data_IF_475495406081
#
_entry.id   IF_475495406081
#
_cell.length_a   1.000
_cell.length_b   1.000
_cell.length_c   1.000
_cell.angle_alpha   90.00
_cell.angle_beta   90.00
_cell.angle_gamma   90.00
#
_symmetry.space_group_name_H-M   'P 1'
#
loop_
_entity.id
_entity.type
_entity.pdbx_description
1 polymer ?
#
# COMPACT_ATOMS: atom_id res chain seq x y z
N UNK A 1 66.18 -16.48 23.32
CA UNK A 1 65.34 -16.30 24.37
C UNK A 1 64.45 -15.08 24.71
N UNK A 2 65.01 -14.15 25.10
CA UNK A 2 64.76 -12.74 25.89
C UNK A 2 63.88 -11.79 24.48
N UNK A 3 64.72 -11.73 23.56
CA UNK A 3 64.35 -11.18 22.43
C UNK A 3 62.65 -11.73 21.42
N UNK A 4 62.92 -13.09 21.14
CA UNK A 4 61.87 -13.55 20.59
C UNK A 4 60.50 -13.22 21.55
N UNK A 5 60.22 -13.06 22.90
CA UNK A 5 59.67 -12.96 24.08
C UNK A 5 59.04 -11.49 23.60
N UNK A 6 60.10 -10.58 23.15
CA UNK A 6 59.35 -9.11 23.54
C UNK A 6 58.88 -8.90 21.54
N UNK A 7 59.22 -9.83 20.75
CA UNK A 7 58.80 -9.65 19.40
C UNK A 7 57.52 -10.13 19.80
N UNK A 8 57.11 -11.44 19.90
CA UNK A 8 55.76 -11.67 20.18
C UNK A 8 54.68 -11.20 21.31
N UNK A 9 55.29 -9.81 22.34
CA UNK A 9 55.11 -9.46 23.28
C UNK A 9 54.53 -7.70 22.38
N UNK A 10 54.81 -8.12 21.29
CA UNK A 10 54.82 -6.52 20.58
C UNK A 10 53.39 -6.93 19.44
N UNK A 11 54.11 -8.08 18.69
CA UNK A 11 53.34 -8.35 17.20
C UNK A 11 52.10 -8.48 17.98
N UNK A 12 51.40 -9.70 18.68
CA UNK A 12 50.68 -10.18 18.60
C UNK A 12 49.09 -9.02 19.34
N UNK A 13 49.46 -7.89 20.24
CA UNK A 13 48.66 -7.15 20.24
C UNK A 13 48.48 -6.20 18.72
N UNK A 14 49.85 -5.99 18.34
CA UNK A 14 49.36 -5.14 17.06
C UNK A 14 48.69 -5.83 16.09
N UNK A 15 48.82 -6.94 15.80
CA UNK A 15 47.83 -8.40 15.05
C UNK A 15 46.16 -8.18 15.51
N UNK A 16 46.13 -8.20 16.91
CA UNK A 16 44.56 -7.82 17.26
C UNK A 16 44.13 -6.12 16.86
N UNK A 17 44.80 -5.54 17.52
CA UNK A 17 44.30 -4.64 16.74
C UNK A 17 43.94 -3.98 15.41
N UNK A 18 45.46 -4.85 14.24
CA UNK A 18 44.97 -4.86 12.66
C UNK A 18 43.70 -5.37 12.65
N UNK A 19 43.46 -6.90 13.19
CA UNK A 19 41.39 -7.48 12.80
C UNK A 19 40.94 -6.56 13.28
N UNK A 20 40.57 -5.56 14.55
CA UNK A 20 39.75 -5.22 14.94
C UNK A 20 39.52 -4.11 13.75
N UNK A 21 40.87 -3.44 13.34
CA UNK A 21 40.50 -2.27 11.98
C UNK A 21 39.67 -3.11 10.82
N UNK A 22 39.52 -4.29 10.73
CA UNK A 22 39.54 -5.24 9.55
C UNK A 22 38.08 -4.81 9.72
N UNK A 23 37.12 -4.24 9.29
CA UNK A 23 35.78 -3.79 8.99
C UNK A 23 35.21 -5.38 8.35
N UNK A 24 34.28 -5.77 8.62
CA UNK A 24 33.73 -6.93 8.26
C UNK A 24 33.15 -6.50 6.12
N UNK A 25 33.56 -6.56 5.51
CA UNK A 25 33.38 -6.51 3.98
C UNK A 25 31.70 -7.28 3.88
N UNK A 26 31.86 -8.26 4.56
CA UNK A 26 29.78 -8.84 4.68
C UNK A 26 29.14 -7.61 5.10
N UNK A 27 29.16 -6.85 5.88
CA UNK A 27 28.53 -5.69 6.25
C UNK A 27 27.89 -4.44 5.34
N UNK A 28 28.94 -4.06 4.29
CA UNK A 28 28.91 -3.49 3.07
C UNK A 28 28.10 -3.94 2.04
N UNK A 29 27.89 -5.63 1.78
CA UNK A 29 27.49 -6.24 0.43
C UNK A 29 25.93 -6.26 0.74
N UNK A 30 25.82 -6.54 2.29
CA UNK A 30 24.39 -6.48 3.16
C UNK A 30 23.33 -5.27 3.18
N UNK A 31 24.24 -4.39 3.69
CA UNK A 31 23.77 -2.95 3.49
C UNK A 31 23.29 -2.57 1.52
N UNK A 32 23.76 -2.87 0.84
CA UNK A 32 23.76 -2.38 -0.27
C UNK A 32 22.61 -2.85 -0.67
N UNK A 33 22.13 -4.43 -0.17
CA UNK A 33 21.40 -5.07 -0.77
C UNK A 33 19.91 -4.74 -0.17
N UNK A 34 20.32 -4.52 1.13
CA UNK A 34 18.95 -3.73 1.73
C UNK A 34 18.27 -2.47 1.58
N UNK A 35 19.81 -1.12 1.47
CA UNK A 35 19.15 -0.11 1.22
C UNK A 35 18.41 -0.40 -0.52
N UNK A 36 18.86 -0.93 -1.54
CA UNK A 36 18.87 -1.31 -2.65
C UNK A 36 17.17 -1.53 -2.62
N UNK A 37 16.83 -2.47 -2.17
CA UNK A 37 15.76 -3.33 -1.98
C UNK A 37 15.07 -2.34 -1.34
N UNK A 38 14.76 -1.39 0.02
CA UNK A 38 14.00 -0.86 0.86
C UNK A 38 13.59 0.52 -0.18
N UNK A 39 14.87 1.00 -0.75
CA UNK A 39 14.38 2.04 -1.48
C UNK A 39 13.63 1.70 -2.63
N UNK A 40 13.57 0.44 -3.66
CA UNK A 40 12.56 0.38 -4.37
C UNK A 40 11.52 -0.02 -3.87
N UNK A 41 11.07 -0.57 -2.92
CA UNK A 41 9.80 -0.98 -2.23
C UNK A 41 9.00 -0.20 -1.46
N UNK A 42 9.55 1.00 -0.62
CA UNK A 42 8.95 1.83 0.22
C UNK A 42 9.41 3.39 -0.66
N UNK A 43 9.80 3.31 -1.48
CA UNK A 43 10.62 4.62 -2.21
C UNK A 43 11.91 5.08 -1.15
N UNK A 44 12.18 5.92 -1.76
CA UNK A 44 13.70 6.85 -1.21
C UNK A 44 12.84 7.59 -0.38
N UNK A 45 13.16 8.07 0.87
CA UNK A 45 12.00 8.69 2.29
C UNK A 45 12.64 10.20 1.93
N UNK A 46 13.21 10.37 0.47
CA UNK A 46 13.29 12.05 0.28
C UNK A 46 12.05 12.27 -0.88
N UNK A 47 11.62 11.65 -1.22
CA UNK A 47 9.82 11.74 -2.05
C UNK A 47 8.40 11.75 -1.20
N UNK A 48 8.28 11.54 -0.14
CA UNK A 48 7.59 11.74 0.89
C UNK A 48 6.83 13.36 0.90
N UNK A 49 6.03 13.73 -0.13
CA UNK A 49 5.54 14.96 0.28
C UNK A 49 4.63 14.95 1.22
N UNK A 50 4.74 16.35 2.46
CA UNK A 50 3.78 16.11 3.83
C UNK A 50 2.37 16.57 2.65
N UNK A 51 1.37 15.92 1.98
CA UNK A 51 0.71 16.43 2.05
C UNK A 51 -0.68 16.63 3.39
N UNK A 52 -1.28 18.05 3.36
CA UNK A 52 -1.93 17.75 3.99
C UNK A 52 -3.80 18.24 3.44
N UNK A 53 -4.79 17.09 3.95
CA UNK A 53 -6.21 16.77 3.41
C UNK A 53 -7.11 17.68 4.47
N UNK A 54 -7.55 18.14 3.89
CA UNK A 54 -8.50 19.03 4.87
C UNK A 54 -9.86 17.88 4.33
N UNK A 55 -9.40 16.94 5.48
CA UNK A 55 -11.10 15.84 5.89
C UNK A 55 -11.83 16.61 6.22
N UNK A 56 -13.34 16.57 5.67
CA UNK A 56 -14.82 16.77 6.12
C UNK A 56 -15.24 15.32 6.23
N UNK A 57 -15.62 14.81 7.67
CA UNK A 57 -16.39 13.66 7.45
C UNK A 57 -17.51 13.46 7.16
N UNK A 58 -18.20 14.83 6.99
CA UNK A 58 -19.89 15.18 6.60
C UNK A 58 -19.46 15.83 4.94
N UNK A 59 -18.11 15.82 4.17
CA UNK A 59 -18.21 16.03 2.63
C UNK A 59 -19.17 15.03 2.09
N UNK A 60 -18.82 13.63 2.09
CA UNK A 60 -19.91 12.42 1.58
C UNK A 60 -20.99 12.45 1.44
N UNK A 61 -21.55 13.11 2.86
CA UNK A 61 -22.53 13.21 3.22
C UNK A 61 -23.80 13.80 2.67
N UNK A 62 -23.53 15.16 2.20
CA UNK A 62 -23.51 16.52 1.97
C UNK A 62 -23.83 16.10 0.48
N UNK A 63 -23.05 15.59 -0.09
CA UNK A 63 -22.47 15.29 -1.62
C UNK A 63 -23.61 14.56 -2.02
N UNK A 64 -23.88 13.63 -1.18
CA UNK A 64 -24.79 12.21 -1.32
C UNK A 64 -26.24 13.28 -1.34
N UNK A 65 -26.53 14.23 -0.30
CA UNK A 65 -28.03 15.00 -0.51
C UNK A 65 -28.23 15.65 -1.73
N UNK A 66 -27.46 16.24 -2.30
CA UNK A 66 -27.34 17.63 -3.12
C UNK A 66 -27.34 16.37 -4.46
N UNK A 67 -26.53 15.42 -4.47
CA UNK A 67 -26.77 14.64 -5.75
C UNK A 67 -28.18 14.04 -5.84
N UNK A 68 -28.89 13.62 -4.86
CA UNK A 68 -30.24 12.89 -4.48
C UNK A 68 -31.41 14.44 -5.22
N UNK A 69 -30.98 15.03 -4.30
CA UNK A 69 -31.75 16.57 -4.93
C UNK A 69 -32.25 17.19 -6.33
N UNK A 70 -30.89 16.96 -7.00
CA UNK A 70 -30.63 17.46 -8.18
C UNK A 70 -30.98 16.10 -9.53
N UNK A 71 -30.91 14.85 -9.07
CA UNK A 71 -31.10 13.86 -10.16
C UNK A 71 -32.47 12.74 -9.63
N UNK A 72 -33.29 13.00 -8.46
CA UNK A 72 -34.30 12.69 -7.72
C UNK A 72 -33.68 10.52 -7.59
N UNK A 73 -35.00 10.64 -7.75
CA UNK A 73 -34.98 8.87 -6.96
C UNK A 73 -34.30 8.24 -7.91
N UNK A 74 -34.20 8.26 -9.50
CA UNK A 74 -33.08 7.44 -10.36
C UNK A 74 -32.00 7.73 -10.26
N UNK A 75 -31.35 8.25 -9.39
CA UNK A 75 -29.96 8.91 -9.43
C UNK A 75 -29.59 7.96 -9.25
N UNK A 76 -29.97 7.25 -7.68
CA UNK A 76 -29.38 5.60 -7.41
C UNK A 76 -29.31 4.40 -8.55
N UNK A 77 -30.20 4.43 -9.04
CA UNK A 77 -29.75 3.66 -10.47
C UNK A 77 -28.62 4.23 -11.80
N UNK A 78 -28.64 5.30 -11.33
CA UNK A 78 -27.06 5.63 -12.09
C UNK A 78 -25.77 5.64 -11.47
N UNK A 79 -25.65 5.57 -10.28
CA UNK A 79 -24.58 5.57 -9.01
C UNK A 79 -24.15 4.29 -9.55
N UNK A 80 -25.50 3.11 -9.45
CA UNK A 80 -25.01 1.74 -9.21
C UNK A 80 -24.50 1.57 -10.65
N UNK A 81 -24.79 1.92 -11.57
CA UNK A 81 -24.52 1.88 -13.49
C UNK A 81 -23.13 2.09 -13.20
N UNK A 82 -22.85 3.57 -12.56
CA UNK A 82 -21.29 3.95 -12.51
C UNK A 82 -20.17 3.07 -12.00
N UNK A 83 -20.61 2.58 -10.70
CA UNK A 83 -19.79 1.32 -10.13
C UNK A 83 -19.63 0.12 -10.71
N UNK A 84 -20.33 -0.16 -11.52
CA UNK A 84 -20.37 -1.44 -12.35
C UNK A 84 -19.82 -0.83 -13.88
N UNK A 85 -18.73 0.16 -14.16
CA UNK A 85 -18.34 0.67 -15.02
C UNK A 85 -19.06 1.20 -16.57
N UNK A 86 -18.19 1.32 -17.19
CA UNK A 86 -18.77 1.77 -18.57
C UNK A 86 -18.14 1.12 -19.74
N UNK A 87 -17.01 0.47 -19.45
CA UNK A 87 -16.49 -0.63 -20.53
C UNK A 87 -17.52 -1.48 -21.09
N UNK A 88 -17.97 -1.96 -21.06
CA UNK A 88 -19.14 -2.64 -21.53
C UNK A 88 -19.45 -3.99 -20.35
N UNK A 89 -18.80 -4.36 -19.28
CA UNK A 89 -18.05 -5.66 -18.24
C UNK A 89 -19.26 -5.34 -17.41
N UNK A 90 -20.66 -4.51 -17.55
CA UNK A 90 -21.27 -4.27 -16.05
C UNK A 90 -22.02 -5.08 -15.68
N UNK A 91 -22.89 -6.26 -16.62
CA UNK A 91 -23.73 -7.33 -16.35
C UNK A 91 -22.80 -8.70 -15.21
N UNK A 92 -21.38 -8.63 -16.09
CA UNK A 92 -20.35 -10.03 -15.01
C UNK A 92 -20.27 -8.97 -13.28
N UNK A 93 -20.04 -7.74 -13.52
CA UNK A 93 -19.63 -6.88 -12.45
C UNK A 93 -21.19 -7.09 -11.17
N UNK A 94 -21.82 -6.71 -12.04
CA UNK A 94 -23.46 -6.68 -11.34
C UNK A 94 -23.52 -8.43 -10.70
N UNK A 95 -23.08 -9.21 -11.67
CA UNK A 95 -23.51 -10.65 -11.05
C UNK A 95 -22.69 -11.05 -9.74
N UNK A 96 -21.15 -10.44 -9.65
CA UNK A 96 -20.42 -10.44 -8.72
C UNK A 96 -20.91 -9.93 -7.81
N UNK A 97 -20.67 -8.68 -7.94
CA UNK A 97 -21.94 -7.56 -6.33
C UNK A 97 -22.82 -8.31 -5.69
N UNK A 98 -23.72 -8.98 -6.86
CA UNK A 98 -24.80 -9.45 -6.43
C UNK A 98 -24.89 -10.94 -5.38
N UNK A 99 -23.62 -11.69 -6.39
CA UNK A 99 -23.04 -12.83 -4.83
C UNK A 99 -22.26 -12.73 -4.00
N UNK A 100 -21.90 -11.11 -4.09
CA UNK A 100 -21.10 -10.68 -2.80
C UNK A 100 -21.74 -10.36 -1.32
N UNK A 101 -23.15 -9.48 -2.20
CA UNK A 101 -23.86 -9.07 -1.04
C UNK A 101 -24.74 -10.07 -0.83
N UNK A 102 -25.25 -11.35 -1.07
CA UNK A 102 -26.53 -12.43 -0.12
C UNK A 102 -25.78 -12.11 0.60
N UNK A 103 -27.37 -12.41 1.67
CA UNK A 103 -27.27 -12.16 2.97
C UNK A 103 -26.51 -11.03 3.99
N UNK A 104 -26.05 -9.93 3.30
CA UNK A 104 -25.48 -8.71 3.65
C UNK A 104 -26.32 -7.44 3.98
N UNK A 105 -26.95 -7.02 4.96
CA UNK A 105 -27.96 -5.76 5.46
C UNK A 105 -29.27 -6.59 5.34
N UNK A 106 -29.89 -7.45 5.29
CA UNK A 106 -31.09 -7.95 6.06
C UNK A 106 -32.09 -8.12 4.30
N UNK A 107 -31.24 -8.09 3.63
CA UNK A 107 -31.51 -8.85 2.12
C UNK A 107 -32.45 -7.68 1.45
N UNK A 108 -32.27 -6.18 1.94
CA UNK A 108 -32.50 -4.82 1.15
C UNK A 108 -31.80 -4.51 -0.10
N UNK A 109 -31.62 -5.22 -1.01
CA UNK A 109 -30.75 -4.04 -2.38
C UNK A 109 -32.14 -4.02 -2.88
N UNK A 110 -31.86 -2.82 -3.27
CA UNK A 110 -32.66 -2.00 -4.54
C UNK A 110 -32.10 -2.54 -5.94
N UNK A 111 -33.12 -3.65 -6.22
CA UNK A 111 -32.83 -4.08 -7.71
C UNK A 111 -33.12 -3.51 -8.64
N UNK A 112 -32.25 -2.65 -8.93
CA UNK A 112 -32.53 -1.09 -9.62
C UNK A 112 -32.40 -1.38 -11.21
N UNK A 113 -31.80 -2.56 -11.74
CA UNK A 113 -31.45 -2.70 -13.02
C UNK A 113 -33.22 -3.30 -13.27
N UNK A 114 -33.00 -2.54 -14.96
CA UNK A 114 -33.95 -3.49 -15.48
C UNK A 114 -33.79 -4.83 -15.88
N UNK A 115 -34.49 -5.60 -16.28
CA UNK A 115 -34.86 -6.82 -16.40
C UNK A 115 -33.88 -7.12 -17.96
N UNK A 116 -33.22 -7.80 -17.81
CA UNK A 116 -32.51 -8.18 -19.75
C UNK A 116 -33.56 -8.49 -20.49
N UNK A 117 -33.10 -7.77 -21.66
CA UNK A 117 -34.08 -7.36 -22.65
C UNK A 117 -34.82 -9.24 -23.00
N UNK A 118 -36.31 -9.56 -22.85
CA UNK A 118 -36.65 -11.01 -23.54
C UNK A 118 -36.34 -10.44 -25.31
#
# INVERSE_FOLDING_TARGET
MLHLRFVCALAIPLLLVLLQLSQPAEGFILRLITETLQNNVAGEPITHDRTEWNFDPNAAKKARALYFEKNGFRSSKFIERLGAGTDGWHEERRMEQAVRDVGRLGGEHNQNYPPPPV
#
